data_IF_781102309485
#
_entry.id   IF_781102309485
#
_cell.length_a   1.000
_cell.length_b   1.000
_cell.length_c   1.000
_cell.angle_alpha   90.00
_cell.angle_beta   90.00
_cell.angle_gamma   90.00
#
_symmetry.space_group_name_H-M   'P 1'
#
loop_
_entity.id
_entity.type
_entity.pdbx_description
1 polymer ?
#
# COMPACT_ATOMS: atom_id res chain seq x y z
N UNK A 1 0.73 -69.09 4.64
CA UNK A 1 2.01 -68.03 4.25
C UNK A 1 2.15 -66.92 3.15
N UNK A 2 2.13 -65.97 2.82
CA UNK A 2 2.00 -64.78 2.01
C UNK A 2 3.34 -65.50 0.80
N UNK A 3 3.64 -65.57 -0.34
CA UNK A 3 4.64 -66.11 -1.32
C UNK A 3 5.74 -64.96 -1.13
N UNK A 4 6.83 -65.17 -1.33
CA UNK A 4 7.85 -64.11 -0.67
C UNK A 4 7.97 -62.62 -1.54
N UNK A 5 7.53 -62.74 -2.98
CA UNK A 5 7.01 -61.80 -3.67
C UNK A 5 5.78 -60.82 -3.48
N UNK A 6 5.06 -61.16 -2.39
CA UNK A 6 3.71 -60.77 -1.92
C UNK A 6 4.28 -60.20 -1.09
N UNK A 7 5.29 -60.33 -0.03
CA UNK A 7 5.93 -59.93 1.33
C UNK A 7 6.85 -58.73 0.64
N UNK A 8 7.50 -58.62 -0.53
CA UNK A 8 8.32 -57.73 -1.09
C UNK A 8 7.22 -56.42 -1.44
N UNK A 9 6.03 -56.87 -2.23
CA UNK A 9 5.75 -56.07 -3.16
C UNK A 9 4.58 -55.25 -1.72
N UNK A 10 4.30 -55.74 -0.71
CA UNK A 10 3.65 -55.27 0.74
C UNK A 10 4.65 -54.08 1.03
N UNK A 11 5.71 -54.05 1.22
CA UNK A 11 6.74 -53.72 1.62
C UNK A 11 7.34 -52.25 1.21
N UNK A 12 7.34 -52.66 -0.49
CA UNK A 12 7.66 -51.87 -1.50
C UNK A 12 6.45 -50.63 -1.17
N UNK A 13 5.08 -50.85 -1.62
CA UNK A 13 4.16 -50.17 -1.48
C UNK A 13 4.37 -49.45 0.08
N UNK A 14 4.50 -49.90 1.00
CA UNK A 14 4.49 -49.33 2.35
C UNK A 14 5.64 -48.45 2.34
N UNK A 15 6.84 -48.52 1.69
CA UNK A 15 7.66 -47.56 1.44
C UNK A 15 7.40 -46.30 0.46
N UNK A 16 6.94 -46.29 -0.68
CA UNK A 16 6.60 -45.57 -1.46
C UNK A 16 4.83 -44.77 -0.78
N UNK A 17 3.82 -45.23 0.00
CA UNK A 17 3.37 -45.04 0.37
C UNK A 17 4.15 -43.60 1.57
N UNK A 18 4.72 -44.24 2.61
CA UNK A 18 5.84 -43.13 3.02
C UNK A 18 6.71 -42.24 2.31
N UNK A 19 7.28 -42.30 1.62
CA UNK A 19 7.88 -41.19 -0.04
C UNK A 19 6.79 -40.07 -0.01
N UNK A 20 5.73 -40.83 -0.41
CA UNK A 20 4.74 -39.81 -0.93
C UNK A 20 4.07 -38.84 0.31
N UNK A 21 3.85 -39.55 1.19
CA UNK A 21 3.63 -39.01 2.49
C UNK A 21 4.46 -37.66 3.20
N UNK A 22 5.85 -38.04 2.97
CA UNK A 22 6.78 -37.39 3.02
C UNK A 22 6.62 -36.30 2.67
N UNK A 23 6.87 -36.20 0.73
CA UNK A 23 6.64 -35.15 0.04
C UNK A 23 5.36 -34.29 0.28
N UNK A 24 4.01 -34.98 0.41
CA UNK A 24 3.54 -34.35 0.54
C UNK A 24 3.61 -32.70 2.06
N UNK A 25 4.28 -33.60 2.97
CA UNK A 25 4.45 -32.64 4.05
C UNK A 25 5.59 -31.90 3.55
N UNK A 26 6.47 -31.86 3.08
CA UNK A 26 7.31 -31.44 2.47
C UNK A 26 6.82 -30.17 1.94
N UNK A 27 6.03 -30.33 0.43
CA UNK A 27 5.21 -29.65 -0.28
C UNK A 27 4.42 -28.70 0.61
N UNK A 28 3.84 -28.87 1.68
CA UNK A 28 3.12 -28.26 2.57
C UNK A 28 4.26 -27.03 3.18
N UNK A 29 5.02 -27.28 4.04
CA UNK A 29 6.10 -26.88 4.62
C UNK A 29 6.86 -25.58 3.34
N UNK A 30 7.04 -25.93 2.11
CA UNK A 30 7.80 -25.16 1.13
C UNK A 30 6.45 -24.31 0.62
N UNK A 31 5.07 -24.25 0.74
CA UNK A 31 4.24 -23.36 0.51
C UNK A 31 4.03 -22.45 1.68
N UNK A 32 3.89 -22.76 2.76
CA UNK A 32 4.25 -21.87 3.94
C UNK A 32 5.06 -21.39 3.81
N UNK A 33 6.09 -21.32 3.57
CA UNK A 33 7.70 -20.72 3.58
C UNK A 33 7.90 -19.67 2.64
N UNK A 34 7.11 -20.03 1.28
CA UNK A 34 6.71 -19.54 -0.04
C UNK A 34 5.79 -17.90 0.11
N UNK A 35 4.40 -18.35 1.24
CA UNK A 35 3.81 -17.52 1.36
C UNK A 35 3.86 -16.70 2.18
N UNK A 36 4.97 -17.16 3.44
CA UNK A 36 4.90 -16.10 4.52
C UNK A 36 6.48 -15.52 3.95
N UNK A 37 7.38 -15.68 3.56
CA UNK A 37 8.39 -15.17 3.21
C UNK A 37 8.25 -14.59 1.65
N UNK A 38 8.19 -15.46 1.19
CA UNK A 38 7.96 -14.88 -0.78
C UNK A 38 7.31 -14.03 -1.41
N UNK A 39 5.69 -14.40 -0.74
CA UNK A 39 4.65 -14.13 -1.28
C UNK A 39 4.53 -12.52 -1.50
N UNK A 40 4.67 -12.05 -0.09
CA UNK A 40 4.20 -10.88 0.51
C UNK A 40 5.54 -9.56 0.19
N UNK A 41 6.19 -10.05 -0.70
CA UNK A 41 7.36 -9.02 -0.98
C UNK A 41 7.49 -8.35 -1.93
N UNK A 42 7.04 -6.80 -2.15
CA UNK A 42 6.75 -6.07 -3.18
C UNK A 42 7.24 -6.07 -4.12
N UNK A 43 7.29 -6.01 -5.36
CA UNK A 43 8.57 -5.66 -6.39
C UNK A 43 9.13 -4.82 -6.39
N UNK A 44 10.41 -4.56 -7.31
CA UNK A 44 11.58 -4.07 -6.79
C UNK A 44 11.11 -2.42 -6.53
N UNK A 45 10.75 -1.74 -7.72
CA UNK A 45 9.74 -0.48 -7.83
C UNK A 45 9.22 -0.62 -7.09
N UNK A 46 8.18 -0.55 -6.55
CA UNK A 46 7.77 -0.31 -5.09
C UNK A 46 8.35 -0.07 -3.91
N UNK A 47 9.43 -0.37 -3.85
CA UNK A 47 10.39 -0.37 -2.57
C UNK A 47 10.87 0.90 -2.78
N UNK A 48 11.13 1.64 -3.38
CA UNK A 48 11.88 2.79 -3.80
C UNK A 48 11.20 4.33 -3.99
N UNK A 49 11.16 4.79 -3.44
CA UNK A 49 10.87 6.68 -3.81
C UNK A 49 10.57 6.85 -5.23
N UNK A 50 9.81 7.11 -5.77
CA UNK A 50 9.86 7.44 -7.15
C UNK A 50 10.23 9.03 -7.35
N UNK A 51 11.79 9.04 -8.55
CA UNK A 51 11.93 10.15 -8.70
C UNK A 51 11.16 11.22 -9.61
N UNK A 52 11.20 12.06 -8.86
CA UNK A 52 10.33 13.33 -9.64
C UNK A 52 10.95 14.78 -9.71
N UNK A 53 10.10 15.73 -10.40
CA UNK A 53 10.76 16.80 -10.51
C UNK A 53 10.97 17.68 -9.28
N UNK A 54 9.95 17.75 -7.88
CA UNK A 54 10.03 18.64 -6.68
C UNK A 54 10.31 17.59 -6.20
N UNK A 55 10.59 16.31 -6.03
CA UNK A 55 11.80 15.28 -4.82
C UNK A 55 13.37 15.54 -5.35
N UNK A 56 13.40 15.38 -6.91
CA UNK A 56 14.91 15.81 -6.94
C UNK A 56 15.11 17.65 -6.25
N UNK A 57 14.87 18.14 -6.91
CA UNK A 57 15.03 19.94 -6.85
C UNK A 57 15.72 19.88 -4.92
N UNK A 58 14.01 19.21 -4.18
CA UNK A 58 14.66 19.24 -2.80
C UNK A 58 15.56 18.21 -2.24
N UNK A 59 15.99 17.67 -3.28
CA UNK A 59 17.14 16.67 -2.58
C UNK A 59 18.35 17.58 -3.21
N UNK A 60 18.34 17.98 -4.66
CA UNK A 60 19.44 18.64 -4.98
C UNK A 60 19.79 20.37 -3.81
N UNK A 61 18.88 21.02 -3.08
CA UNK A 61 19.14 22.26 -2.32
C UNK A 61 19.22 21.50 -0.88
N UNK A 62 18.64 20.13 -0.37
CA UNK A 62 18.64 20.00 1.13
C UNK A 62 19.98 18.40 0.97
N UNK A 63 20.45 18.00 0.02
CA UNK A 63 21.08 16.36 -0.08
C UNK A 63 20.87 15.80 1.21
N UNK A 64 21.70 15.52 2.18
CA UNK A 64 20.85 14.42 3.19
C UNK A 64 20.13 14.57 4.17
N UNK A 65 20.30 16.28 4.29
CA UNK A 65 19.32 16.83 5.20
C UNK A 65 17.53 16.81 5.30
N UNK A 66 17.60 16.38 3.90
CA UNK A 66 16.07 16.10 3.27
C UNK A 66 15.34 15.39 4.26
N UNK A 67 14.10 15.56 4.97
CA UNK A 67 13.42 15.47 6.18
C UNK A 67 12.50 14.06 5.06
N UNK A 68 12.49 12.82 5.74
CA UNK A 68 11.50 12.16 5.43
C UNK A 68 11.03 11.41 6.67
N UNK A 69 9.97 11.15 6.45
CA UNK A 69 9.26 10.36 7.21
C UNK A 69 7.82 10.04 6.94
N UNK A 70 7.64 8.85 7.85
CA UNK A 70 6.26 7.63 8.40
C UNK A 70 6.12 7.82 9.56
N UNK A 71 4.46 7.24 9.87
CA UNK A 71 4.09 7.37 11.46
C UNK A 71 3.36 5.56 11.56
N UNK A 72 3.47 5.12 12.22
CA UNK A 72 2.73 3.89 12.54
C UNK A 72 1.17 4.09 12.58
N UNK A 73 0.13 3.58 11.39
CA UNK A 73 -1.02 4.11 11.31
C UNK A 73 -1.41 2.85 11.14
N UNK A 74 -2.71 1.74 11.27
CA UNK A 74 -3.09 0.78 10.63
C UNK A 74 -3.01 0.88 8.96
N UNK A 75 -2.24 -0.21 8.63
CA UNK A 75 -2.01 -0.36 7.31
C UNK A 75 -2.52 -1.11 6.71
N UNK A 76 -4.14 -1.61 7.09
CA UNK A 76 -5.33 -2.25 6.10
C UNK A 76 -6.55 -1.46 6.55
N UNK A 77 -7.78 -1.45 5.75
CA UNK A 77 -9.12 -1.02 5.88
C UNK A 77 -9.73 -1.82 7.61
N UNK A 78 -9.93 -1.23 7.94
CA UNK A 78 -10.74 -1.81 9.46
C UNK A 78 -12.10 -1.79 9.46
N UNK A 79 -12.88 -1.11 8.73
CA UNK A 79 -14.13 -1.07 9.06
C UNK A 79 -14.86 -2.39 8.37
N UNK A 80 -15.93 -2.40 9.27
CA UNK A 80 -16.68 -3.48 9.16
C UNK A 80 -17.33 -4.37 7.66
N UNK A 81 -17.37 -3.33 6.60
CA UNK A 81 -17.68 -3.73 5.52
C UNK A 81 -16.73 -3.97 4.59
N UNK A 82 -15.25 -3.04 4.80
CA UNK A 82 -14.21 -3.61 4.05
C UNK A 82 -12.93 -4.03 4.35
N UNK A 83 -13.36 -5.03 5.60
CA UNK A 83 -12.20 -5.05 6.47
C UNK A 83 -10.99 -5.81 5.66
N UNK A 84 -9.88 -5.44 5.76
CA UNK A 84 -8.51 -6.12 5.02
C UNK A 84 -8.88 -6.19 3.20
N UNK A 85 -9.52 -5.31 2.82
CA UNK A 85 -9.99 -5.19 1.12
C UNK A 85 -8.81 -4.47 0.83
N UNK A 86 -8.16 -3.28 1.19
CA UNK A 86 -6.97 -2.47 0.87
C UNK A 86 -6.08 -1.86 1.96
N UNK A 87 -5.28 -2.22 1.48
CA UNK A 87 -3.97 -1.84 2.35
C UNK A 87 -2.72 -0.85 1.89
N UNK A 88 -1.68 -0.70 2.52
CA UNK A 88 -0.67 0.44 2.31
C UNK A 88 0.45 -0.22 2.41
N UNK A 89 1.51 -0.81 2.02
CA UNK A 89 2.83 -1.22 1.95
C UNK A 89 3.81 -0.68 2.74
N UNK A 90 3.72 0.58 2.05
CA UNK A 90 5.02 1.88 2.64
C UNK A 90 4.05 3.23 1.97
N UNK A 91 4.03 4.67 3.00
CA UNK A 91 4.27 5.91 2.33
C UNK A 91 5.13 6.99 3.31
N UNK A 92 5.25 7.48 2.51
CA UNK A 92 6.55 8.83 3.17
C UNK A 92 6.00 10.07 2.61
N UNK A 93 6.01 10.88 3.72
CA UNK A 93 6.29 12.13 3.73
C UNK A 93 7.30 12.68 3.69
N UNK A 94 7.41 14.01 2.60
CA UNK A 94 8.49 14.52 2.32
C UNK A 94 8.15 15.77 2.39
N UNK A 95 8.74 16.83 3.49
CA UNK A 95 7.73 18.23 3.63
C UNK A 95 8.93 19.16 2.60
N UNK A 96 9.99 18.60 2.38
CA UNK A 96 10.72 20.04 1.52
C UNK A 96 10.24 19.58 0.10
N UNK A 97 9.77 18.65 -0.35
CA UNK A 97 9.26 18.41 -1.77
C UNK A 97 7.43 18.55 -1.95
N UNK A 98 6.80 19.24 -0.99
CA UNK A 98 5.66 19.11 -0.50
C UNK A 98 4.82 18.06 -1.42
N UNK A 99 5.76 16.66 -0.70
CA UNK A 99 5.14 15.32 -1.56
C UNK A 99 4.46 14.35 -0.95
N UNK A 100 3.87 13.54 -0.74
CA UNK A 100 3.42 12.34 -0.44
C UNK A 100 3.45 11.23 -1.01
N UNK A 101 4.25 10.16 -1.07
CA UNK A 101 4.51 8.84 -2.04
C UNK A 101 3.44 7.77 -1.54
N UNK A 102 2.86 6.75 -1.97
CA UNK A 102 2.40 5.96 -1.31
C UNK A 102 2.10 4.65 -1.67
N UNK A 103 2.44 3.30 -1.38
CA UNK A 103 2.30 2.26 -2.08
C UNK A 103 1.16 1.24 -1.85
N UNK A 104 0.04 1.48 -2.50
CA UNK A 104 -1.39 1.35 -1.89
C UNK A 104 -1.45 -0.29 -2.68
N UNK A 105 -2.33 -1.08 -2.33
CA UNK A 105 -2.26 -2.64 -2.45
C UNK A 105 -3.95 -3.21 -2.23
N UNK A 106 -4.06 -3.72 -3.43
CA UNK A 106 -5.11 -4.97 -3.15
C UNK A 106 -4.91 -6.54 -4.02
N UNK A 107 -5.49 -7.67 -3.39
CA UNK A 107 -5.78 -8.46 -3.94
C UNK A 107 -7.17 -9.17 -4.23
N UNK A 108 -6.91 -10.52 -5.17
CA UNK A 108 -7.79 -10.91 -5.60
C UNK A 108 -9.16 -11.52 -4.89
N UNK A 109 -9.15 -10.98 -3.14
CA UNK A 109 -10.54 -11.39 -3.25
C UNK A 109 -11.44 -10.13 -2.67
N UNK A 110 -10.37 -8.85 -2.69
CA UNK A 110 -11.02 -7.22 -2.54
C UNK A 110 -11.38 -7.39 -4.17
N UNK A 111 -11.52 -7.88 -5.29
CA UNK A 111 -12.13 -7.68 -6.72
C UNK A 111 -13.08 -8.19 -7.10
N UNK A 112 -13.04 -10.00 -5.97
CA UNK A 112 -14.40 -10.36 -5.67
C UNK A 112 -15.77 -10.04 -4.90
N UNK A 113 -15.25 -9.42 -3.87
CA UNK A 113 -16.29 -8.33 -3.31
C UNK A 113 -16.63 -7.51 -3.91
N UNK A 114 -15.44 -6.31 -4.64
CA UNK A 114 -16.01 -5.23 -5.61
C UNK A 114 -17.42 -5.88 -6.43
N UNK A 115 -17.07 -7.23 -7.08
CA UNK A 115 -17.92 -7.57 -8.02
C UNK A 115 -19.31 -7.42 -7.55
N UNK A 116 -19.26 -8.05 -6.11
CA UNK A 116 -20.26 -8.63 -5.02
C UNK A 116 -21.21 -7.63 -4.77
N UNK A 117 -20.28 -6.42 -4.26
CA UNK A 117 -21.15 -5.19 -3.55
C UNK A 117 -21.40 -4.11 -4.72
N UNK A 118 -21.15 -3.79 -5.82
CA UNK A 118 -21.46 -3.42 -6.87
C UNK A 118 -21.91 -3.99 -7.95
N UNK A 119 -22.70 -5.42 -7.87
CA UNK A 119 -23.26 -6.47 -8.56
C UNK A 119 -22.46 -5.97 -9.97
N UNK A 120 -21.73 -6.11 -10.46
CA UNK A 120 -20.63 -6.45 -11.53
C UNK A 120 -20.79 -7.45 -12.67
N UNK A 121 -21.67 -7.20 -14.01
CA UNK A 121 -21.65 -8.07 -14.81
C UNK A 121 -20.23 -9.27 -14.33
N UNK A 122 -19.06 -9.13 -14.72
CA UNK A 122 -17.63 -9.96 -14.64
C UNK A 122 -16.74 -9.19 -13.56
N UNK A 123 -16.23 -10.27 -12.66
CA UNK A 123 -14.78 -9.57 -12.28
C UNK A 123 -14.20 -8.99 -12.66
N UNK A 124 -13.65 -7.44 -12.21
CA UNK A 124 -12.78 -6.78 -12.98
C UNK A 124 -10.84 -7.73 -12.70
N UNK A 125 -10.03 -7.42 -14.24
CA UNK A 125 -8.97 -8.07 -13.97
C UNK A 125 -8.02 -7.68 -13.17
N UNK A 126 -6.97 -8.17 -12.17
CA UNK A 126 -6.27 -7.59 -11.55
C UNK A 126 -5.11 -6.94 -12.30
N UNK A 127 -4.40 -5.63 -11.87
CA UNK A 127 -3.21 -5.04 -12.50
C UNK A 127 -4.39 -4.12 -13.17
N UNK A 128 -5.46 -3.02 -13.23
CA UNK A 128 -6.11 -2.20 -13.96
C UNK A 128 -5.54 -0.59 -12.50
N UNK A 129 -4.58 0.02 -13.35
CA UNK A 129 -4.73 1.03 -12.47
C UNK A 129 -5.45 1.93 -11.73
N UNK A 130 -6.49 1.84 -12.80
CA UNK A 130 -7.55 2.64 -12.80
C UNK A 130 -8.76 2.25 -12.22
N UNK A 131 -9.06 1.17 -11.53
CA UNK A 131 -10.20 0.51 -11.06
C UNK A 131 -10.14 1.40 -9.58
N UNK A 132 -9.96 1.49 -9.19
CA UNK A 132 -10.14 2.73 -7.71
C UNK A 132 -9.70 3.96 -7.84
N UNK A 133 -10.27 4.90 -7.83
CA UNK A 133 -9.76 6.54 -7.74
C UNK A 133 -9.50 6.49 -6.77
N UNK A 134 -8.31 6.70 -6.34
CA UNK A 134 -7.50 7.54 -4.91
C UNK A 134 -7.72 8.88 -4.68
N UNK A 135 -7.56 9.21 -3.45
CA UNK A 135 -7.43 10.56 -3.05
C UNK A 135 -7.00 11.05 -1.59
N UNK A 136 -6.28 11.82 -1.04
CA UNK A 136 -6.05 12.57 0.08
C UNK A 136 -7.10 13.25 0.13
N UNK A 137 -7.60 12.99 1.84
CA UNK A 137 -8.40 13.70 2.58
C UNK A 137 -7.36 14.10 3.74
N UNK A 138 -6.94 16.19 3.39
CA UNK A 138 -6.74 16.36 4.28
C UNK A 138 -7.51 17.18 5.29
N UNK A 139 -7.03 17.04 6.58
CA UNK A 139 -8.04 17.66 7.49
C UNK A 139 -7.24 18.59 8.42
N UNK A 140 -8.04 20.26 8.35
CA UNK A 140 -7.15 21.03 9.07
C UNK A 140 -8.10 21.62 10.08
N UNK A 141 -7.41 21.62 11.33
CA UNK A 141 -8.23 22.31 12.36
C UNK A 141 -7.95 24.01 12.36
N UNK A 142 -9.11 24.66 12.56
CA UNK A 142 -9.18 26.32 12.21
C UNK A 142 -9.55 26.88 13.14
N UNK A 143 -9.49 26.28 14.66
CA UNK A 143 -9.21 26.42 15.97
C UNK A 143 -8.38 25.82 16.67
N UNK A 144 -7.15 25.75 16.25
CA UNK A 144 -6.37 24.92 16.87
C UNK A 144 -6.27 25.64 18.43
N UNK A 145 -6.41 26.13 18.87
CA UNK A 145 -6.10 26.78 20.49
C UNK A 145 -7.34 25.95 20.99
N UNK A 146 -8.40 25.73 20.54
CA UNK A 146 -9.40 24.96 20.83
C UNK A 146 -9.93 23.65 20.96
N UNK A 147 -9.30 22.45 20.64
CA UNK A 147 -9.71 21.22 20.47
C UNK A 147 -10.78 20.52 20.86
N UNK A 148 -11.44 21.00 21.69
CA UNK A 148 -12.56 20.58 22.03
C UNK A 148 -13.97 20.93 21.25
N UNK A 149 -13.93 21.65 19.93
CA UNK A 149 -14.96 21.88 19.16
C UNK A 149 -14.73 20.48 17.98
N UNK A 150 -13.60 20.52 17.60
CA UNK A 150 -13.30 19.19 16.70
C UNK A 150 -14.34 18.05 16.58
N UNK A 151 -15.89 18.29 16.50
CA UNK A 151 -16.18 17.22 16.43
C UNK A 151 -16.71 16.72 15.21
N UNK A 152 -17.60 15.81 14.71
CA UNK A 152 -17.10 15.25 13.30
C UNK A 152 -18.58 16.49 12.50
N UNK A 153 -18.46 16.63 11.75
CA UNK A 153 -19.05 17.65 10.87
C UNK A 153 -19.23 19.29 11.58
N UNK A 154 -18.47 19.63 12.49
CA UNK A 154 -18.04 20.78 13.05
C UNK A 154 -17.35 21.28 11.76
N UNK A 155 -17.80 22.84 11.82
CA UNK A 155 -17.20 24.08 11.04
C UNK A 155 -16.05 24.57 11.25
N UNK A 156 -15.30 23.79 12.27
CA UNK A 156 -14.06 24.38 12.71
C UNK A 156 -12.73 23.02 12.21
N UNK A 157 -13.47 22.20 11.25
CA UNK A 157 -12.69 21.23 10.61
C UNK A 157 -12.91 22.05 8.42
N UNK A 158 -11.92 22.05 8.48
CA UNK A 158 -11.81 21.78 6.97
C UNK A 158 -10.90 20.69 6.41
N UNK A 159 -11.65 20.21 5.43
CA UNK A 159 -11.28 19.32 4.17
C UNK A 159 -10.90 19.64 3.29
N UNK A 160 -9.74 19.26 2.56
CA UNK A 160 -9.07 19.19 1.26
C UNK A 160 -8.82 18.11 0.85
N UNK A 161 -9.76 17.63 -0.60
CA UNK A 161 -8.90 16.42 -1.49
C UNK A 161 -8.24 17.01 -2.50
N UNK A 162 -6.98 15.83 -1.95
CA UNK A 162 -5.92 16.23 -3.44
C UNK A 162 -5.74 14.87 -3.96
N UNK A 163 -5.65 15.42 -5.16
CA UNK A 163 -5.44 14.00 -6.13
C UNK A 163 -3.97 13.30 -6.37
N UNK A 164 -4.04 12.36 -6.69
CA UNK A 164 -2.54 12.04 -6.97
C UNK A 164 -1.91 12.54 -8.39
N UNK A 165 -0.67 13.20 -8.40
CA UNK A 165 -0.34 13.84 -9.87
C UNK A 165 0.34 12.50 -10.68
N UNK A 166 0.60 11.63 -10.17
CA UNK A 166 1.16 10.59 -10.83
C UNK A 166 0.95 8.80 -10.13
N UNK A 167 1.17 7.93 -11.19
CA UNK A 167 0.96 6.68 -10.34
C UNK A 167 2.03 5.87 -11.68
N UNK A 168 2.24 4.63 -11.16
CA UNK A 168 3.26 3.31 -11.60
C UNK A 168 2.17 2.18 -10.70
N UNK A 169 2.11 1.02 -11.75
CA UNK A 169 1.71 -0.35 -11.38
C UNK A 169 2.77 -0.88 -11.19
N UNK A 170 2.64 -2.30 -10.16
CA UNK A 170 3.19 -3.56 -10.37
C UNK A 170 2.29 -4.55 -10.11
N UNK A 171 2.74 -5.91 -10.52
CA UNK A 171 1.76 -7.12 -10.43
C UNK A 171 2.64 -8.55 -9.29
N UNK A 172 1.86 -8.64 -8.41
CA UNK A 172 2.71 -10.29 -8.29
C UNK A 172 1.20 -10.99 -8.30
N UNK A 173 1.89 -12.67 -8.18
CA UNK A 173 0.72 -13.36 -8.00
C UNK A 173 -0.77 -13.20 -7.14
N UNK A 174 -0.91 -12.49 -6.29
CA UNK A 174 -1.14 -12.22 -5.31
C UNK A 174 -1.85 -10.77 -4.82
N UNK A 175 -0.88 -9.76 -5.39
CA UNK A 175 -1.43 -8.37 -4.91
C UNK A 175 -1.13 -7.73 -6.19
N UNK A 176 -2.31 -6.80 -6.68
CA UNK A 176 -1.85 -5.37 -7.46
C UNK A 176 -1.18 -4.16 -6.41
N UNK A 177 -0.13 -3.77 -7.00
CA UNK A 177 0.66 -2.96 -6.22
C UNK A 177 0.46 -1.32 -7.18
N UNK A 178 0.03 -0.22 -6.13
CA UNK A 178 -0.17 0.89 -7.07
C UNK A 178 0.78 2.00 -6.43
N UNK A 179 2.22 2.78 -7.00
CA UNK A 179 2.66 3.82 -5.97
C UNK A 179 2.03 4.93 -6.88
N UNK A 180 1.43 5.44 -5.99
CA UNK A 180 0.89 6.69 -6.13
C UNK A 180 2.01 7.74 -5.72
N UNK A 181 1.75 9.35 -6.18
CA UNK A 181 2.63 10.23 -6.22
C UNK A 181 1.85 11.42 -5.73
N UNK A 182 1.55 12.34 -4.88
CA UNK A 182 0.59 13.30 -4.80
C UNK A 182 1.73 14.52 -4.15
N UNK A 183 1.66 15.83 -5.01
CA UNK A 183 2.39 16.76 -5.19
C UNK A 183 1.74 17.41 -3.86
N UNK A 184 1.53 18.80 -3.60
CA UNK A 184 1.28 20.12 -3.17
C UNK A 184 0.84 19.50 -1.78
N UNK A 185 1.25 18.71 -0.58
CA UNK A 185 0.94 17.80 0.34
C UNK A 185 1.72 18.68 1.16
N UNK A 186 1.42 19.82 2.11
CA UNK A 186 1.58 20.35 3.43
C UNK A 186 1.57 19.85 4.55
N UNK A 187 2.08 19.08 5.47
CA UNK A 187 1.53 19.25 6.69
C UNK A 187 2.24 20.02 7.50
N UNK A 188 1.26 20.93 7.77
CA UNK A 188 1.64 22.07 9.20
C UNK A 188 1.03 21.59 10.41
N UNK A 189 1.45 22.49 11.45
CA UNK A 189 0.76 22.28 12.46
C UNK A 189 -0.79 22.38 12.82
N UNK A 190 -1.46 22.95 12.20
CA UNK A 190 -3.08 23.05 11.96
C UNK A 190 -3.63 21.44 11.18
N UNK A 191 -2.96 20.96 10.40
CA UNK A 191 -3.24 19.22 10.22
C UNK A 191 -3.37 18.94 11.34
N UNK A 192 -4.58 18.06 11.63
CA UNK A 192 -4.70 16.89 12.33
C UNK A 192 -4.81 15.80 12.00
N UNK A 193 -4.91 15.64 10.43
CA UNK A 193 -5.00 13.93 10.37
C UNK A 193 -5.22 14.23 8.38
N UNK A 194 -4.30 13.26 7.74
CA UNK A 194 -4.56 12.63 6.71
C UNK A 194 -4.52 11.63 6.41
N UNK A 195 -5.75 11.76 5.10
CA UNK A 195 -6.53 10.24 5.10
C UNK A 195 -6.35 9.65 3.63
N UNK A 196 -6.35 8.42 3.46
CA UNK A 196 -6.37 8.09 1.92
C UNK A 196 -7.89 7.59 1.82
N UNK A 197 -8.74 7.87 0.88
CA UNK A 197 -9.93 7.37 0.83
C UNK A 197 -9.66 6.93 -0.54
N UNK A 198 -10.70 5.48 -0.96
CA UNK A 198 -10.89 4.71 -1.97
C UNK A 198 -12.25 4.76 -2.54
N UNK A 199 -12.44 5.07 -3.72
CA UNK A 199 -13.82 5.21 -4.64
C UNK A 199 -13.30 3.83 -5.49
N UNK A 200 -14.65 3.43 -5.92
CA UNK A 200 -14.59 2.12 -7.01
C UNK A 200 -15.49 3.57 -8.20
N UNK A 201 -14.24 3.48 -9.38
CA UNK A 201 -13.57 4.32 -10.34
C UNK A 201 -15.11 4.66 -11.12
N UNK A 202 -16.53 3.92 -11.31
CA UNK A 202 -17.19 3.65 -11.86
C UNK A 202 -18.72 4.07 -11.11
N UNK A 203 -18.11 4.23 -9.89
CA UNK A 203 -19.07 5.00 -8.55
C UNK A 203 -18.95 5.90 -7.95
N UNK A 204 -18.18 7.40 -8.55
CA UNK A 204 -17.38 7.97 -7.50
C UNK A 204 -18.21 9.26 -7.09
N UNK A 205 -18.43 9.56 -5.66
CA UNK A 205 -19.45 10.41 -4.74
C UNK A 205 -18.65 10.95 -3.57
N UNK A 206 -17.91 11.60 -3.72
CA UNK A 206 -17.46 12.19 -2.66
C UNK A 206 -18.21 12.90 -1.55
N UNK A 207 -19.13 12.88 -1.72
CA UNK A 207 -20.36 13.29 -0.59
C UNK A 207 -20.20 12.52 0.37
N UNK A 208 -20.19 10.99 -0.34
CA UNK A 208 -20.55 9.99 0.67
C UNK A 208 -19.14 8.88 0.96
N UNK A 209 -19.93 7.94 2.34
CA UNK A 209 -18.53 7.83 2.45
C UNK A 209 -17.84 6.77 1.35
N UNK A 210 -16.64 6.41 1.15
CA UNK A 210 -15.47 5.98 0.28
C UNK A 210 -15.81 4.43 0.76
N UNK A 211 -15.47 3.82 -0.41
CA UNK A 211 -15.13 2.60 -0.33
C UNK A 211 -14.45 1.75 0.99
N UNK A 212 -13.28 2.71 0.94
CA UNK A 212 -12.71 2.20 2.17
C UNK A 212 -11.64 3.62 2.48
N UNK A 213 -11.35 3.39 3.38
CA UNK A 213 -10.48 4.54 4.12
C UNK A 213 -9.50 4.20 4.48
N UNK A 214 -8.17 4.71 4.56
CA UNK A 214 -7.27 4.55 5.86
C UNK A 214 -6.16 5.68 6.06
N UNK A 215 -5.81 5.73 7.44
CA UNK A 215 -5.52 6.84 7.71
C UNK A 215 -3.76 7.14 7.62
N UNK A 216 -3.36 7.85 7.14
CA UNK A 216 -1.86 8.24 7.37
C UNK A 216 -0.55 8.68 8.17
N UNK A 217 -1.42 9.86 8.45
CA UNK A 217 -0.81 11.06 9.45
C UNK A 217 -2.04 11.49 10.40
N UNK A 218 -1.85 11.33 11.68
CA UNK A 218 -2.74 11.91 13.09
C UNK A 218 -1.27 12.84 13.92
N UNK A 219 -1.97 14.00 13.82
CA UNK A 219 -0.72 15.03 14.93
C UNK A 219 -0.71 14.54 15.52
N UNK A 220 -1.47 13.57 16.46
CA UNK A 220 -1.06 12.83 18.34
C UNK A 220 0.08 11.50 17.63
N UNK A 221 0.23 11.27 16.78
CA UNK A 221 1.30 10.15 16.35
C UNK A 221 2.71 10.60 16.28
N UNK A 222 3.65 9.93 16.87
CA UNK A 222 4.97 10.09 16.62
C UNK A 222 5.53 10.15 14.88
N UNK A 223 6.29 10.88 14.58
CA UNK A 223 6.82 10.46 13.69
C UNK A 223 8.40 9.92 13.55
N UNK A 224 7.98 8.52 12.78
CA UNK A 224 9.20 7.80 12.72
C UNK A 224 10.30 7.96 11.15
N UNK A 225 11.03 8.76 11.01
CA UNK A 225 12.21 9.19 10.22
C UNK A 225 12.66 8.50 9.21
N UNK A 226 12.58 8.38 7.93
CA UNK A 226 13.10 7.32 6.57
C UNK A 226 14.19 7.94 6.20
N UNK A 227 15.06 6.82 5.88
CA UNK A 227 16.27 7.53 5.04
C UNK A 227 16.81 6.98 3.53
N UNK A 228 16.75 8.05 2.83
CA UNK A 228 17.25 7.87 1.52
C UNK A 228 17.75 6.73 1.17
N UNK A 229 17.92 5.00 0.63
CA UNK A 229 18.75 4.65 0.25
C UNK A 229 19.77 4.84 -0.46
N UNK A 230 20.86 4.00 -0.88
CA UNK A 230 21.58 4.41 -1.73
C UNK A 230 21.28 4.63 -3.11
N UNK A 231 20.04 3.39 -3.35
CA UNK A 231 19.85 3.70 -4.66
C UNK A 231 18.75 4.71 -5.41
N UNK A 232 17.73 4.81 -3.97
CA UNK A 232 16.67 6.28 -4.43
C UNK A 232 17.92 7.42 -4.33
N UNK A 233 19.33 7.67 -3.76
CA UNK A 233 20.28 8.48 -4.13
C UNK A 233 20.68 8.62 -5.59
N UNK A 234 20.94 7.56 -5.52
CA UNK A 234 21.74 7.63 -7.19
C UNK A 234 20.40 7.63 -8.43
N UNK A 235 19.55 7.52 -7.99
CA UNK A 235 18.27 7.75 -9.01
C UNK A 235 18.06 9.02 -8.91
N UNK A 236 18.39 9.72 -7.76
CA UNK A 236 17.61 11.53 -7.65
C UNK A 236 18.98 12.03 -8.50
N UNK A 237 20.35 11.24 -8.45
CA UNK A 237 21.33 11.93 -8.91
C UNK A 237 21.12 12.12 -10.54
N UNK A 238 20.79 10.50 -10.76
CA UNK A 238 20.52 10.25 -12.17
C UNK A 238 19.33 11.23 -12.78
N UNK A 239 18.58 11.76 -12.48
CA UNK A 239 17.43 12.10 -12.88
C UNK A 239 17.83 13.70 -12.72
N UNK A 240 18.43 14.63 -11.63
CA UNK A 240 18.77 15.46 -11.80
C UNK A 240 19.70 15.71 -13.06
N UNK A 241 20.90 14.31 -13.63
CA UNK A 241 21.40 14.68 -14.32
C UNK A 241 20.93 14.41 -15.83
N UNK A 242 20.09 13.79 -16.11
CA UNK A 242 19.41 13.87 -17.66
C UNK A 242 18.65 15.13 -17.60
N UNK A 243 18.31 15.97 -17.00
CA UNK A 243 16.90 17.19 -17.02
C UNK A 243 17.73 18.25 -16.57
N UNK A 244 18.89 18.20 -16.77
CA UNK A 244 20.17 19.22 -16.65
C UNK A 244 20.53 20.13 -17.99
N UNK A 245 19.92 21.42 -18.61
CA UNK A 245 20.67 21.43 -20.13
C UNK A 245 21.90 21.37 -20.50
#
# INVERSE_FOLDING_TARGET
>A
MPKPRQRYALWLTGQILKILGALLIFAVICTIIWRVFISNIPPKEMKQLQPTPQLAAAYAEHGEALRLYTQEQPSVTKAESNYGYFGISRYTFIPQAKQLQIVFRYNNSTLRHLQEDYALADRPAPGDPTLFDLTLVTVTDLTPENAEDNGEGSDTLQKERVHPTSYQVDTTALYTYVLFVFDEIEVSDAVTAIFLDVYYREDIQYERAAYGTLLLYNSASPDIGVKLSRKERKALEGFLSDNTP
#
